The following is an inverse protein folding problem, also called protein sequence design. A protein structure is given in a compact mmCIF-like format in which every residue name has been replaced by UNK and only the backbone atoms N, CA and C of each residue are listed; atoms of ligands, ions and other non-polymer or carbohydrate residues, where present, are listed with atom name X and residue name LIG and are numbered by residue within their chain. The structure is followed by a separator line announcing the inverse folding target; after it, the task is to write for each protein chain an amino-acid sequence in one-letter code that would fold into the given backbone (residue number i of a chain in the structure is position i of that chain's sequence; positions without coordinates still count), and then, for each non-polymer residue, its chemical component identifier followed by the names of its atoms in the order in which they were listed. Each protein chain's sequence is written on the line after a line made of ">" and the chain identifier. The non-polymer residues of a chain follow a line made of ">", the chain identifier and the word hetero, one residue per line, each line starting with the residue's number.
data_IF_393218702552
#
_entry.id   IF_393218702552
#
_cell.length_a   1.000
_cell.length_b   1.000
_cell.length_c   1.000
_cell.angle_alpha   90.00
_cell.angle_beta   90.00
_cell.angle_gamma   90.00
#
_symmetry.space_group_name_H-M   'P 1'
#
loop_
_entity.id
_entity.type
_entity.pdbx_description
1 polymer ?
#
# COMPACT_ATOMS: atom_id res chain seq x y z
N UNK A 1 -7.22 -18.35 -43.83
CA UNK A 1 -7.11 -18.83 -42.80
C UNK A 1 -6.54 -17.54 -42.25
N UNK A 2 -6.91 -17.08 -40.77
CA UNK A 2 -6.76 -16.41 -40.15
C UNK A 2 -5.27 -16.19 -39.62
N UNK A 3 -4.63 -15.45 -38.83
CA UNK A 3 -4.56 -14.25 -38.62
C UNK A 3 -3.26 -13.55 -37.54
N UNK A 4 -2.97 -12.10 -38.19
CA UNK A 4 -2.15 -11.38 -38.36
C UNK A 4 -1.84 -10.98 -36.72
N UNK A 5 -0.71 -10.33 -36.09
CA UNK A 5 -0.83 -9.71 -34.90
C UNK A 5 -1.40 -8.64 -35.14
N UNK A 6 -1.64 -7.88 -34.12
CA UNK A 6 -2.30 -6.06 -33.71
C UNK A 6 -1.60 -6.34 -32.53
N UNK A 7 -0.50 -5.31 -32.55
CA UNK A 7 0.01 -4.33 -31.25
C UNK A 7 -1.10 -3.56 -31.00
N UNK A 8 -1.73 -3.18 -30.12
CA UNK A 8 -2.04 -1.85 -29.59
C UNK A 8 -2.64 -1.93 -28.15
N UNK A 9 -2.42 -0.66 -27.64
CA UNK A 9 -2.01 0.34 -27.28
C UNK A 9 -1.40 0.82 -25.76
N UNK A 10 -0.54 1.55 -25.30
CA UNK A 10 -0.13 1.97 -23.82
C UNK A 10 -0.31 3.35 -24.20
N UNK A 11 -1.12 3.64 -23.03
CA UNK A 11 -1.68 4.96 -22.93
C UNK A 11 -2.36 5.41 -21.61
N UNK A 12 -1.95 5.71 -20.67
CA UNK A 12 -2.69 5.88 -19.13
C UNK A 12 -4.26 6.84 -19.18
N UNK A 13 -4.88 6.56 -20.11
CA UNK A 13 -6.13 7.30 -20.03
C UNK A 13 -6.85 6.25 -18.87
N UNK A 14 -7.95 6.73 -18.11
CA UNK A 14 -8.69 5.90 -17.38
C UNK A 14 -9.40 5.21 -18.87
N UNK A 15 -9.59 3.81 -18.58
CA UNK A 15 -10.38 3.05 -19.70
C UNK A 15 -11.56 4.03 -20.69
N UNK A 16 -11.49 4.11 -21.86
CA UNK A 16 -12.43 4.32 -21.97
C UNK A 16 -14.05 4.39 -21.95
N UNK A 17 -14.93 5.65 -21.52
CA UNK A 17 -15.84 5.22 -21.04
C UNK A 17 -17.33 4.55 -21.98
N UNK A 18 -17.54 3.09 -21.83
CA UNK A 18 -18.42 2.67 -22.48
C UNK A 18 -19.66 3.61 -22.30
N UNK A 19 -20.74 4.22 -23.43
CA UNK A 19 -21.79 4.48 -23.37
C UNK A 19 -22.13 2.66 -23.11
N UNK A 20 -23.17 2.37 -22.03
CA UNK A 20 -24.63 1.63 -21.86
C UNK A 20 -25.20 2.03 -22.85
N UNK A 21 -25.34 1.02 -23.63
CA UNK A 21 -26.01 1.02 -25.12
C UNK A 21 -27.46 1.31 -24.70
N UNK A 22 -27.59 2.11 -25.40
CA UNK A 22 -29.27 2.80 -25.03
C UNK A 22 -30.41 1.78 -25.11
N UNK A 23 -31.00 1.05 -23.87
CA UNK A 23 -32.15 0.45 -24.32
C UNK A 23 -32.89 0.87 -24.76
N UNK A 24 -33.58 0.79 -26.23
CA UNK A 24 -34.82 1.23 -26.71
C UNK A 24 -35.76 2.28 -26.55
N UNK A 25 -34.99 2.96 -26.09
CA UNK A 25 -35.60 4.65 -26.30
C UNK A 25 -36.30 4.87 -25.09
N UNK A 26 -35.85 3.88 -24.01
CA UNK A 26 -35.68 4.12 -22.09
C UNK A 26 -35.36 5.21 -21.80
N UNK A 27 -35.25 6.20 -20.91
CA UNK A 27 -34.77 7.11 -19.91
C UNK A 27 -33.56 6.24 -19.11
N UNK A 28 -32.20 5.96 -19.26
CA UNK A 28 -31.48 5.38 -18.51
C UNK A 28 -29.82 6.06 -18.17
N UNK A 29 -28.97 5.33 -17.16
CA UNK A 29 -27.96 5.81 -16.63
C UNK A 29 -27.48 5.42 -17.93
N UNK A 30 -26.80 6.88 -18.87
CA UNK A 30 -26.57 6.96 -20.11
C UNK A 30 -24.61 6.46 -19.81
N UNK A 31 -23.70 7.10 -18.95
CA UNK A 31 -22.97 7.07 -18.45
C UNK A 31 -22.50 6.51 -16.80
N UNK A 32 -21.46 5.91 -16.74
CA UNK A 32 -20.99 6.25 -15.07
C UNK A 32 -19.84 5.49 -14.90
N UNK A 33 -19.26 6.07 -14.26
CA UNK A 33 -17.64 5.67 -13.77
C UNK A 33 -17.57 5.66 -12.05
N UNK A 34 -16.42 4.63 -11.83
CA UNK A 34 -15.94 3.83 -12.48
C UNK A 34 -15.95 2.17 -12.81
N UNK A 35 -15.91 2.00 -14.23
CA UNK A 35 -16.00 1.02 -14.64
C UNK A 35 -14.91 -0.40 -14.22
N UNK A 36 -14.92 -1.48 -14.64
CA UNK A 36 -14.03 -2.40 -14.71
C UNK A 36 -13.04 -2.46 -13.48
N UNK A 37 -11.28 -2.99 -13.86
CA UNK A 37 -10.75 -3.29 -13.22
C UNK A 37 -9.78 -1.89 -12.72
N UNK A 38 -9.26 -0.93 -11.91
CA UNK A 38 -8.25 0.27 -11.83
C UNK A 38 -8.72 1.05 -11.32
N UNK A 39 -10.05 0.74 -9.87
CA UNK A 39 -10.08 2.38 -9.41
C UNK A 39 -9.53 2.11 -8.40
N UNK A 40 -9.44 3.83 -7.86
CA UNK A 40 -8.81 4.57 -6.91
C UNK A 40 -9.76 4.29 -5.66
N UNK A 41 -8.73 3.74 -4.30
CA UNK A 41 -9.91 3.63 -3.01
C UNK A 41 -10.47 5.47 -3.01
N UNK A 42 -10.12 6.50 -3.46
CA UNK A 42 -10.49 7.58 -3.18
C UNK A 42 -11.20 8.21 -4.31
N UNK A 43 -11.67 6.89 -5.39
CA UNK A 43 -12.61 7.30 -6.61
C UNK A 43 -13.71 7.85 -6.09
N UNK A 44 -14.44 8.96 -6.50
CA UNK A 44 -15.28 9.41 -6.55
C UNK A 44 -16.48 8.84 -7.69
N UNK A 45 -17.34 8.50 -7.16
CA UNK A 45 -17.94 7.53 -8.20
C UNK A 45 -19.22 8.73 -8.99
N UNK A 46 -19.39 8.60 -10.79
CA UNK A 46 -20.22 9.35 -11.31
C UNK A 46 -21.17 8.76 -12.08
N UNK A 47 -22.27 9.68 -12.07
CA UNK A 47 -23.89 8.84 -13.42
C UNK A 47 -24.11 10.00 -13.69
N UNK A 48 -24.04 9.51 -15.24
CA UNK A 48 -24.85 10.62 -16.26
C UNK A 48 -25.98 9.95 -16.31
N UNK A 49 -27.44 10.59 -16.09
CA UNK A 49 -28.71 9.94 -17.09
C UNK A 49 -29.00 10.69 -18.06
N UNK A 50 -29.89 10.07 -19.06
CA UNK A 50 -30.42 10.73 -20.30
C UNK A 50 -31.23 11.64 -19.86
N UNK A 51 -32.15 11.77 -19.06
CA UNK A 51 -33.01 13.19 -18.85
C UNK A 51 -32.68 13.44 -17.62
N UNK A 52 -33.25 14.26 -16.83
CA UNK A 52 -33.65 14.61 -15.52
C UNK A 52 -34.26 13.64 -14.69
N UNK A 53 -33.58 13.69 -13.37
CA UNK A 53 -34.47 12.95 -12.64
C UNK A 53 -34.85 13.47 -11.06
N UNK A 54 -35.67 12.41 -10.52
CA UNK A 54 -36.16 13.38 -9.23
C UNK A 54 -35.54 13.25 -8.30
N UNK A 55 -34.62 13.67 -7.67
CA UNK A 55 -33.31 13.35 -6.62
C UNK A 55 -34.04 12.98 -5.55
N UNK A 56 -34.89 13.10 -4.98
CA UNK A 56 -35.67 12.13 -4.09
C UNK A 56 -35.63 10.50 -4.12
N UNK A 57 -36.36 10.72 -5.15
CA UNK A 57 -36.27 9.54 -5.84
C UNK A 57 -34.93 8.17 -5.63
N UNK A 58 -34.25 8.65 -5.92
CA UNK A 58 -32.75 8.15 -6.35
C UNK A 58 -32.46 7.39 -5.19
N UNK A 59 -31.98 5.78 -5.54
CA UNK A 59 -31.84 5.08 -4.77
C UNK A 59 -30.30 4.39 -5.27
N UNK A 60 -29.16 3.55 -4.42
CA UNK A 60 -27.62 3.64 -4.43
C UNK A 60 -27.75 2.33 -4.04
N UNK A 61 -27.71 1.26 -4.01
CA UNK A 61 -26.76 0.22 -3.59
C UNK A 61 -25.84 -0.57 -4.11
N UNK A 62 -24.68 -1.05 -3.38
CA UNK A 62 -23.35 -1.44 -3.24
C UNK A 62 -23.11 -2.91 -2.65
N UNK A 63 -22.55 -3.75 -3.19
CA UNK A 63 -21.99 -5.19 -3.09
C UNK A 63 -20.44 -5.11 -3.51
N UNK A 64 -19.57 -5.28 -2.09
CA UNK A 64 -19.91 -5.09 -0.83
C UNK A 64 -20.47 -4.02 -0.28
N UNK A 65 -20.99 -3.34 0.72
CA UNK A 65 -21.76 -2.24 1.08
C UNK A 65 -20.96 -1.18 1.17
N UNK A 66 -21.07 -0.14 1.16
CA UNK A 66 -20.40 1.24 1.02
C UNK A 66 -21.54 2.70 1.48
N UNK A 67 -20.77 3.18 2.19
CA UNK A 67 -21.26 4.56 2.77
C UNK A 67 -21.27 5.35 1.72
N UNK A 68 -22.24 5.74 1.42
CA UNK A 68 -21.59 7.69 0.11
C UNK A 68 -22.59 8.42 0.12
N UNK A 69 -21.85 9.77 0.11
CA UNK A 69 -22.01 11.06 0.42
C UNK A 69 -22.59 11.27 -1.44
N UNK A 70 -24.03 11.91 -1.51
CA UNK A 70 -24.56 12.40 -2.52
C UNK A 70 -24.17 13.82 -2.98
N UNK A 71 -23.96 14.15 -4.10
CA UNK A 71 -23.74 15.43 -4.89
C UNK A 71 -24.52 15.40 -6.34
N UNK A 72 -24.78 16.70 -6.62
CA UNK A 72 -25.64 16.85 -7.95
C UNK A 72 -25.45 18.18 -8.86
N UNK A 73 -24.33 17.70 -9.29
CA UNK A 73 -23.85 19.18 -10.23
C UNK A 73 -24.61 19.54 -11.44
N UNK A 74 -25.73 18.79 -11.92
CA UNK A 74 -26.57 19.00 -12.69
C UNK A 74 -27.86 18.16 -12.35
N UNK A 75 -28.97 18.49 -13.23
CA UNK A 75 -30.04 17.46 -12.91
C UNK A 75 -30.37 16.12 -13.79
N UNK A 76 -29.08 16.24 -14.35
CA UNK A 76 -28.91 14.61 -15.41
C UNK A 76 -27.52 14.38 -14.72
N UNK A 77 -26.58 14.73 -14.22
CA UNK A 77 -25.54 14.14 -12.95
C UNK A 77 -25.71 14.01 -11.43
N UNK A 78 -25.22 12.74 -11.68
CA UNK A 78 -24.98 12.44 -9.68
C UNK A 78 -23.41 12.06 -9.52
N UNK A 79 -23.13 12.56 -8.25
CA UNK A 79 -21.88 12.33 -7.85
C UNK A 79 -21.95 11.90 -6.60
N UNK A 80 -21.20 11.16 -6.47
CA UNK A 80 -20.88 10.16 -5.18
C UNK A 80 -19.79 9.63 -4.70
N UNK A 81 -19.43 10.31 -3.35
CA UNK A 81 -18.20 9.71 -2.73
C UNK A 81 -18.48 8.82 -1.80
N UNK A 82 -17.34 7.93 -1.42
CA UNK A 82 -16.92 7.21 -0.43
C UNK A 82 -17.06 8.13 0.79
N UNK A 83 -17.69 8.03 1.92
CA UNK A 83 -17.33 8.48 3.52
C UNK A 83 -15.93 8.11 3.85
N UNK A 84 -15.41 6.92 3.51
CA UNK A 84 -14.42 6.04 3.93
C UNK A 84 -13.50 5.45 2.79
N UNK A 85 -12.29 5.30 2.47
CA UNK A 85 -11.67 4.51 1.79
C UNK A 85 -12.16 3.04 1.38
N UNK A 86 -12.01 3.01 -0.21
CA UNK A 86 -12.57 1.93 -0.49
C UNK A 86 -12.00 0.93 0.00
N UNK A 87 -11.98 -0.58 -0.14
CA UNK A 87 -10.77 -1.95 0.17
C UNK A 87 -10.08 -2.03 -0.83
N UNK A 88 -9.21 -2.18 -0.77
CA UNK A 88 -8.06 -2.66 -2.32
C UNK A 88 -8.51 -3.78 -2.54
N UNK A 89 -8.24 -4.09 -3.84
CA UNK A 89 -8.62 -5.06 -4.79
C UNK A 89 -10.15 -5.92 -4.80
N UNK A 90 -10.57 -5.11 -4.10
CA UNK A 90 -12.24 -5.43 -4.01
C UNK A 90 -12.87 -5.38 -5.12
N UNK A 91 -13.75 -6.15 -6.13
CA UNK A 91 -14.65 -6.11 -6.55
C UNK A 91 -16.00 -5.52 -6.10
N UNK A 92 -16.66 -3.95 -6.29
CA UNK A 92 -17.62 -3.64 -6.22
C UNK A 92 -18.70 -3.26 -7.32
N UNK A 93 -19.75 -4.25 -7.24
CA UNK A 93 -21.00 -4.15 -7.73
C UNK A 93 -22.45 -2.57 -7.19
N UNK A 94 -22.53 -1.76 -7.98
CA UNK A 94 -23.48 -0.88 -7.45
C UNK A 94 -24.44 -1.28 -8.49
N UNK A 95 -25.84 -0.44 -7.85
CA UNK A 95 -26.93 -0.70 -8.58
C UNK A 95 -27.26 1.02 -8.60
N UNK A 96 -27.99 1.56 -9.57
CA UNK A 96 -28.75 3.05 -9.24
C UNK A 96 -30.11 2.71 -9.80
N UNK A 97 -31.16 2.97 -9.26
CA UNK A 97 -32.69 3.00 -9.66
C UNK A 97 -33.59 4.32 -9.20
N UNK A 98 -34.35 4.85 -9.83
CA UNK A 98 -35.18 6.05 -8.81
C UNK A 98 -36.51 5.54 -10.29
N UNK A 99 -36.54 7.43 -10.21
CA UNK A 99 -37.56 8.27 -11.24
C UNK A 99 -37.17 9.83 -12.08
N UNK A 100 -37.51 9.91 -13.43
CA UNK A 100 -37.58 10.86 -13.94
C UNK A 100 -38.41 12.19 -12.98
N UNK A 101 -38.04 12.97 -13.45
CA UNK A 101 -38.74 14.40 -12.59
C UNK A 101 -40.29 14.45 -13.72
N UNK A 102 -41.01 13.89 -14.86
CA UNK A 102 -41.76 13.23 -15.49
C UNK A 102 -42.41 12.43 -14.67
N UNK A 103 -42.06 11.45 -13.68
CA UNK A 103 -42.66 10.46 -13.07
C UNK A 103 -42.51 9.32 -13.53
N UNK A 104 -41.95 8.91 -14.84
CA UNK A 104 -41.66 7.65 -15.58
C UNK A 104 -40.16 7.07 -14.61
N UNK A 105 -40.23 5.41 -14.42
CA UNK A 105 -39.40 5.32 -13.72
C UNK A 105 -38.01 4.97 -14.82
N UNK A 106 -36.62 5.42 -13.56
CA UNK A 106 -35.69 5.29 -13.78
C UNK A 106 -35.24 3.47 -14.33
N UNK A 107 -35.13 3.37 -15.88
CA UNK A 107 -34.38 1.58 -15.88
C UNK A 107 -33.10 1.85 -15.12
N UNK A 108 -33.37 0.96 -14.20
CA UNK A 108 -32.19 0.03 -13.26
C UNK A 108 -31.11 -0.23 -13.79
N UNK A 109 -30.05 0.14 -13.35
CA UNK A 109 -28.44 0.25 -14.04
C UNK A 109 -27.88 -0.75 -13.19
N UNK A 110 -27.38 -1.74 -13.52
CA UNK A 110 -26.37 -2.44 -12.19
C UNK A 110 -24.59 -2.39 -13.39
N UNK A 111 -23.59 -2.26 -12.72
CA UNK A 111 -22.59 -2.13 -13.19
C UNK A 111 -21.36 -2.53 -11.97
N UNK A 112 -20.33 -3.06 -12.15
CA UNK A 112 -19.31 -3.26 -11.65
C UNK A 112 -17.70 -2.36 -11.72
N UNK A 113 -16.68 -2.21 -10.75
CA UNK A 113 -15.61 -1.90 -10.85
C UNK A 113 -14.78 -2.64 -9.79
N UNK A 114 -13.35 -2.87 -9.95
CA UNK A 114 -12.05 -3.07 -8.99
C UNK A 114 -11.47 -2.07 -8.60
N UNK A 115 -11.53 -2.47 -7.05
CA UNK A 115 -10.62 -0.94 -6.87
C UNK A 115 -9.05 -1.89 -7.09
N UNK A 116 -8.15 -1.08 -7.48
CA UNK A 116 -6.96 -1.77 -7.53
C UNK A 116 -6.11 -0.61 -6.35
N UNK A 117 -4.82 -2.14 -5.98
CA UNK A 117 -4.02 -1.50 -5.28
C UNK A 117 -3.67 0.31 -5.30
N UNK A 118 -3.63 0.96 -4.57
CA UNK A 118 -3.12 2.64 -5.34
C UNK A 118 -1.96 2.05 -6.30
N UNK A 119 -2.49 2.16 -7.12
CA UNK A 119 -1.11 2.52 -7.88
C UNK A 119 -0.15 3.32 -7.53
N UNK A 120 1.51 3.48 -7.64
CA UNK A 120 2.60 4.05 -7.65
C UNK A 120 2.02 5.32 -8.64
N UNK A 121 1.85 6.64 -7.69
CA UNK A 121 2.22 8.18 -8.53
C UNK A 121 2.93 7.74 -9.36
N UNK A 122 1.46 8.78 -10.57
CA UNK A 122 2.51 8.52 -12.37
C UNK A 122 3.73 8.86 -12.27
N UNK A 123 4.04 7.72 -13.69
CA UNK A 123 5.33 7.31 -13.45
C UNK A 123 5.84 8.90 -14.45
N UNK A 124 6.82 9.92 -13.60
CA UNK A 124 7.62 10.78 -14.06
C UNK A 124 9.21 9.58 -14.63
N UNK A 125 8.80 9.60 -15.35
CA UNK A 125 10.47 9.03 -16.69
C UNK A 125 11.81 10.35 -15.57
N UNK A 126 12.42 10.04 -14.96
CA UNK A 126 13.29 11.04 -14.70
C UNK A 126 14.68 9.77 -14.52
N UNK A 127 15.51 10.31 -15.26
CA UNK A 127 17.15 9.49 -14.69
C UNK A 127 16.90 10.04 -13.31
N UNK A 128 17.89 8.84 -12.36
CA UNK A 128 18.12 9.21 -11.41
C UNK A 128 16.70 9.90 -9.98
N UNK A 129 17.22 9.45 -9.01
CA UNK A 129 16.44 9.73 -7.35
C UNK A 129 16.78 8.48 -6.44
N UNK A 130 16.01 9.17 -5.19
CA UNK A 130 16.30 8.13 -4.13
C UNK A 130 14.99 7.12 -4.46
N UNK A 131 15.29 5.71 -3.78
CA UNK A 131 14.45 4.64 -3.89
C UNK A 131 14.60 4.14 -2.48
N UNK A 132 13.67 3.55 -1.78
CA UNK A 132 13.60 3.49 -0.54
C UNK A 132 13.40 1.55 -0.62
N UNK A 133 14.59 1.08 -0.34
CA UNK A 133 14.44 -0.24 -0.38
C UNK A 133 13.70 -0.84 1.34
N UNK A 134 12.47 -1.44 1.04
CA UNK A 134 12.06 -2.22 2.23
C UNK A 134 11.75 -3.57 2.08
N UNK A 135 12.46 -4.47 3.33
CA UNK A 135 12.22 -5.31 3.60
C UNK A 135 11.28 -6.41 4.88
N UNK A 136 10.47 -7.13 4.11
CA UNK A 136 9.13 -7.05 5.35
C UNK A 136 9.17 -8.81 5.84
N UNK A 137 8.65 -9.13 7.35
CA UNK A 137 9.04 -10.41 7.68
C UNK A 137 10.26 -10.54 8.10
N UNK A 138 10.38 -12.03 9.07
CA UNK A 138 11.67 -12.39 9.45
C UNK A 138 12.19 -11.54 10.51
N UNK A 139 13.60 -12.11 10.96
CA UNK A 139 14.22 -13.10 10.06
C UNK A 139 14.09 -13.99 10.64
N UNK A 140 14.29 -15.07 9.64
CA UNK A 140 14.19 -16.67 9.89
C UNK A 140 15.72 -17.31 9.66
N UNK A 141 16.66 -16.64 10.09
CA UNK A 141 18.05 -16.43 10.63
C UNK A 141 19.17 -15.58 10.40
N UNK A 142 20.33 -15.52 10.82
CA UNK A 142 21.06 -14.58 11.09
C UNK A 142 21.97 -14.66 9.66
N UNK A 143 22.72 -15.81 9.29
CA UNK A 143 23.19 -16.16 8.29
C UNK A 143 22.78 -15.00 6.64
N UNK A 144 21.22 -15.50 6.43
CA UNK A 144 20.70 -14.66 5.42
C UNK A 144 21.01 -12.96 5.60
N UNK A 145 20.24 -12.35 6.47
CA UNK A 145 20.25 -11.13 6.89
C UNK A 145 21.61 -10.82 6.63
N UNK A 146 22.68 -11.31 7.29
CA UNK A 146 24.56 -10.63 6.87
C UNK A 146 24.28 -10.85 5.43
N UNK A 147 24.22 -12.03 5.12
CA UNK A 147 24.39 -11.74 3.54
C UNK A 147 23.47 -10.74 2.61
N UNK A 148 22.65 -10.25 3.05
CA UNK A 148 21.86 -9.07 2.71
C UNK A 148 22.61 -7.80 3.29
N UNK A 149 22.40 -7.64 4.41
CA UNK A 149 23.58 -6.33 5.00
C UNK A 149 25.07 -6.14 4.20
N UNK A 150 25.52 -7.35 3.78
CA UNK A 150 27.14 -7.23 3.11
C UNK A 150 26.80 -6.84 1.83
N UNK A 151 25.83 -7.10 1.20
CA UNK A 151 25.37 -7.01 -0.37
C UNK A 151 24.86 -5.54 -0.34
N UNK A 152 24.00 -4.56 0.62
CA UNK A 152 23.17 -3.21 0.68
C UNK A 152 24.58 -2.30 0.99
N UNK A 153 25.69 -2.79 1.89
CA UNK A 153 26.91 -1.80 2.12
C UNK A 153 27.77 -1.97 0.52
N UNK A 154 27.77 -2.91 -0.07
CA UNK A 154 28.49 -2.97 -1.02
C UNK A 154 27.89 -1.95 -1.92
N UNK A 155 27.13 -1.54 -1.62
CA UNK A 155 26.33 -0.69 -2.81
C UNK A 155 25.74 0.40 -2.11
N UNK A 156 26.21 1.17 -0.94
CA UNK A 156 25.88 2.14 -0.14
C UNK A 156 24.75 2.43 0.03
N UNK A 157 23.88 0.93 0.03
CA UNK A 157 22.57 0.93 0.22
C UNK A 157 21.80 1.19 1.44
N UNK A 158 20.99 2.06 2.01
CA UNK A 158 20.17 1.75 3.67
C UNK A 158 19.05 1.89 2.93
N UNK A 159 18.06 0.83 3.92
CA UNK A 159 16.76 0.43 3.88
C UNK A 159 16.81 0.25 5.33
N UNK A 160 14.68 0.12 4.99
CA UNK A 160 14.04 -0.32 6.16
C UNK A 160 13.72 -1.77 6.10
N UNK A 161 13.34 -1.75 7.39
CA UNK A 161 13.16 -3.60 7.70
C UNK A 161 12.16 -3.63 8.92
N UNK A 162 11.33 -4.16 8.24
CA UNK A 162 9.52 -4.83 9.09
C UNK A 162 9.41 -6.39 9.41
N UNK A 163 10.25 -6.54 10.24
CA UNK A 163 10.46 -7.58 11.10
C UNK A 163 8.98 -8.14 11.85
N UNK A 164 9.02 -9.40 12.21
CA UNK A 164 7.82 -9.45 12.96
C UNK A 164 8.55 -9.55 14.36
N UNK A 165 7.51 -9.18 15.51
CA UNK A 165 8.00 -9.28 17.00
C UNK A 165 8.03 -10.59 17.43
N UNK A 166 7.94 -12.08 16.74
CA UNK A 166 8.00 -12.85 17.23
C UNK A 166 9.00 -13.98 16.49
N UNK A 167 9.46 -13.08 15.52
CA UNK A 167 10.89 -13.55 14.62
C UNK A 167 11.88 -12.94 15.60
N UNK A 168 11.81 -11.55 15.88
CA UNK A 168 13.02 -11.11 17.03
C UNK A 168 12.98 -11.82 17.95
N UNK A 169 11.98 -12.07 18.84
CA UNK A 169 12.08 -13.11 19.89
C UNK A 169 13.63 -14.63 19.84
N UNK A 170 13.42 -14.54 18.74
CA UNK A 170 14.44 -15.69 17.90
C UNK A 170 15.89 -15.31 17.68
N UNK A 171 16.21 -14.23 17.59
CA UNK A 171 16.89 -13.49 16.85
C UNK A 171 17.77 -12.22 17.31
N UNK A 172 17.58 -12.39 18.87
CA UNK A 172 17.78 -11.32 20.14
C UNK A 172 18.92 -9.85 19.17
N UNK A 173 19.95 -10.58 18.85
CA UNK A 173 20.94 -9.46 18.32
C UNK A 173 20.80 -8.91 16.83
N UNK A 174 20.07 -9.53 16.03
CA UNK A 174 19.23 -8.94 14.67
C UNK A 174 19.31 -7.73 14.69
N UNK A 175 18.60 -7.15 15.53
CA UNK A 175 17.62 -5.49 15.62
C UNK A 175 19.04 -4.78 15.86
N UNK A 176 20.18 -5.07 16.78
CA UNK A 176 21.40 -4.34 17.08
C UNK A 176 22.34 -4.67 15.41
N UNK A 177 22.35 -5.51 14.82
CA UNK A 177 23.25 -6.17 13.79
C UNK A 177 22.65 -5.33 12.74
N UNK A 178 21.06 -4.81 12.42
CA UNK A 178 21.04 -4.17 11.48
C UNK A 178 20.67 -2.57 11.62
N UNK A 179 20.64 -1.93 12.67
CA UNK A 179 20.85 -0.74 13.30
C UNK A 179 22.63 -0.43 13.42
N UNK A 180 23.23 -0.99 13.71
CA UNK A 180 24.75 -0.76 13.51
C UNK A 180 25.44 -0.47 12.01
N UNK A 181 24.31 -1.03 11.15
CA UNK A 181 25.02 -1.45 9.65
C UNK A 181 24.20 -0.01 9.05
N UNK A 182 23.32 0.57 9.92
CA UNK A 182 22.67 1.97 9.18
C UNK A 182 21.49 1.91 8.54
N UNK A 183 20.61 1.10 8.65
CA UNK A 183 19.17 0.21 8.23
C UNK A 183 18.00 1.09 9.47
N UNK A 184 17.18 1.01 9.28
CA UNK A 184 16.05 1.35 10.11
C UNK A 184 15.45 -0.29 10.16
N UNK A 185 14.90 -0.32 11.54
CA UNK A 185 13.85 -1.29 12.22
C UNK A 185 12.58 -1.17 12.46
N UNK A 186 11.40 -1.65 11.85
CA UNK A 186 9.93 -0.49 12.00
C UNK A 186 9.33 -1.87 12.42
N UNK A 187 7.92 -1.59 12.41
CA UNK A 187 7.38 -2.34 12.74
C UNK A 187 6.42 -3.28 11.87
N UNK A 188 5.71 -4.44 12.28
CA UNK A 188 5.15 -5.48 11.29
C UNK A 188 4.16 -6.30 12.01
N UNK A 189 3.57 -6.00 13.23
CA UNK A 189 3.13 -6.70 14.02
C UNK A 189 3.70 -7.50 14.66
N UNK A 190 3.28 -8.64 15.86
CA UNK A 190 4.03 -9.61 16.83
C UNK A 190 4.20 -10.82 15.99
N UNK A 191 2.56 -11.03 15.22
CA UNK A 191 2.92 -12.65 15.00
C UNK A 191 2.06 -12.74 13.21
N UNK A 192 1.71 -11.29 12.45
CA UNK A 192 1.43 -11.18 11.31
C UNK A 192 -0.10 -11.60 11.53
N UNK A 193 -0.60 -11.36 11.96
CA UNK A 193 -2.42 -11.43 11.77
C UNK A 193 -2.79 -11.03 10.29
N UNK A 194 -4.28 -11.43 10.23
CA UNK A 194 -5.50 -10.33 9.96
C UNK A 194 -5.81 -9.38 10.82
N UNK A 195 -5.00 -8.10 10.94
CA UNK A 195 -5.45 -7.53 11.59
C UNK A 195 -7.32 -6.60 11.69
N UNK A 196 -7.74 -6.45 10.90
CA UNK A 196 -8.93 -6.18 10.60
C UNK A 196 -10.15 -7.07 10.90
N UNK A 197 -9.75 -8.23 11.25
CA UNK A 197 -10.61 -9.59 11.75
C UNK A 197 -10.24 -9.80 13.39
N UNK A 198 -9.34 -8.44 13.83
CA UNK A 198 -9.32 -8.64 15.19
C UNK A 198 -10.24 -7.83 16.12
N UNK A 199 -10.38 -8.14 17.21
CA UNK A 199 -10.70 -7.01 18.28
C UNK A 199 -9.58 -5.93 18.63
N UNK A 200 -10.24 -4.55 19.18
CA UNK A 200 -9.56 -3.49 19.62
C UNK A 200 -8.66 -3.86 20.50
N UNK A 201 -8.37 -4.57 21.37
CA UNK A 201 -7.71 -5.17 22.19
C UNK A 201 -6.62 -5.93 21.89
N UNK A 202 -6.85 -7.05 21.15
CA UNK A 202 -5.96 -7.79 20.09
C UNK A 202 -5.07 -7.33 19.20
N UNK A 203 -5.85 -6.23 18.21
CA UNK A 203 -5.57 -5.27 17.25
C UNK A 203 -4.07 -4.38 18.13
N UNK A 204 -4.05 -3.55 19.34
CA UNK A 204 -3.58 -2.81 19.98
C UNK A 204 -2.29 -4.06 20.21
N UNK A 205 -2.69 -5.30 20.97
CA UNK A 205 -1.35 -5.48 21.75
C UNK A 205 -0.47 -6.38 20.24
N UNK A 206 -0.82 -6.70 19.29
CA UNK A 206 -0.61 -6.81 18.18
C UNK A 206 0.49 -5.84 17.36
N UNK A 207 0.12 -4.40 17.47
CA UNK A 207 1.17 -3.43 17.34
C UNK A 207 2.09 -3.00 18.04
N UNK A 208 1.46 -3.42 19.56
CA UNK A 208 2.49 -2.91 20.70
C UNK A 208 3.86 -3.91 20.82
N UNK A 209 3.44 -5.35 20.53
CA UNK A 209 4.46 -6.66 20.84
C UNK A 209 4.83 -6.52 19.43
N UNK A 210 4.76 -6.00 17.84
CA UNK A 210 5.74 -5.59 17.11
C UNK A 210 7.31 -5.21 17.30
N UNK A 211 7.63 -5.18 15.76
CA UNK A 211 9.26 -4.69 16.29
C UNK A 211 9.27 -3.14 16.17
N UNK A 212 10.06 -2.23 16.17
CA UNK A 212 10.23 -1.09 15.63
C UNK A 212 10.13 -0.38 17.01
N UNK A 213 10.37 -0.68 18.36
CA UNK A 213 10.16 0.10 19.42
C UNK A 213 11.93 0.45 19.41
N UNK A 214 11.51 1.89 19.04
CA UNK A 214 12.92 2.51 19.10
C UNK A 214 13.11 3.66 18.37
N UNK A 215 13.87 3.90 17.05
CA UNK A 215 14.42 4.94 16.39
C UNK A 215 13.28 5.09 15.16
N UNK A 216 12.17 4.08 14.76
CA UNK A 216 11.53 4.10 13.31
C UNK A 216 10.35 3.84 13.97
N UNK A 217 9.54 5.40 13.32
CA UNK A 217 8.25 5.20 13.71
C UNK A 217 6.96 4.83 13.05
N UNK A 218 7.60 4.47 12.26
CA UNK A 218 6.95 3.42 10.82
C UNK A 218 6.29 2.13 11.14
N UNK A 219 4.71 2.03 10.82
CA UNK A 219 4.09 0.39 10.88
C UNK A 219 3.68 0.43 9.49
N UNK A 220 3.86 -1.15 9.34
CA UNK A 220 3.46 -1.86 7.98
C UNK A 220 1.87 -2.45 8.68
N UNK A 221 0.74 -2.98 7.81
CA UNK A 221 0.69 -4.07 8.80
C UNK A 221 0.37 -5.10 7.62
N UNK A 222 0.59 -6.50 8.32
CA UNK A 222 0.51 -7.66 7.56
C UNK A 222 -0.65 -8.04 6.33
N UNK A 223 -0.02 -8.09 5.37
CA UNK A 223 -0.78 -8.61 4.16
C UNK A 223 -1.83 -7.27 4.01
N UNK A 224 -1.86 -6.20 3.79
CA UNK A 224 -2.21 -4.81 3.77
C UNK A 224 -3.60 -5.11 4.13
N UNK A 225 -3.57 -5.89 5.56
CA UNK A 225 -5.13 -5.99 6.01
C UNK A 225 -4.40 -4.58 6.93
N UNK A 226 -5.29 -3.45 6.98
CA UNK A 226 -5.88 -2.57 7.53
C UNK A 226 -7.09 -2.01 7.17
N UNK A 227 -7.72 -1.32 8.06
CA UNK A 227 -9.17 -0.50 7.73
C UNK A 227 -8.64 1.05 8.21
N UNK A 228 -10.05 1.83 8.94
CA UNK A 228 -9.74 2.82 9.68
C UNK A 228 -9.41 3.13 11.44
N UNK A 229 -9.84 1.57 12.12
CA UNK A 229 -9.09 1.09 13.22
C UNK A 229 -8.02 0.83 13.45
N UNK A 230 -7.39 0.36 12.17
CA UNK A 230 -5.94 -0.39 12.60
C UNK A 230 -5.03 1.11 12.52
N UNK A 231 -5.64 1.70 11.43
CA UNK A 231 -5.21 2.89 11.08
C UNK A 231 -5.06 3.90 12.73
N UNK A 232 -6.26 4.18 12.86
CA UNK A 232 -6.03 4.93 14.42
C UNK A 232 -5.55 4.26 15.55
N UNK A 233 -5.38 2.85 15.77
CA UNK A 233 -5.03 2.22 16.81
C UNK A 233 -3.23 2.50 16.82
N UNK A 234 -2.86 1.98 15.52
CA UNK A 234 -1.48 2.26 15.22
C UNK A 234 -0.86 3.55 15.28
N UNK A 235 -2.01 5.07 15.04
CA UNK A 235 -1.29 6.34 15.23
C UNK A 235 -1.24 6.67 17.23
N UNK A 236 -2.77 6.12 17.51
CA UNK A 236 -2.54 6.53 18.89
C UNK A 236 -1.22 5.88 19.53
N UNK A 237 -0.70 4.54 19.03
CA UNK A 237 0.40 3.50 19.51
C UNK A 237 1.63 4.53 18.95
N UNK A 238 1.72 5.66 18.60
CA UNK A 238 2.60 6.68 18.07
C UNK A 238 3.43 5.97 16.78
N UNK A 239 2.30 5.31 15.86
CA UNK A 239 3.38 5.04 14.27
C UNK A 239 2.27 5.24 12.97
N UNK A 240 2.87 5.41 12.19
CA UNK A 240 2.44 5.79 10.97
C UNK A 240 2.36 5.16 10.12
N UNK A 241 1.34 4.51 9.54
CA UNK A 241 1.15 3.63 8.69
C UNK A 241 2.17 3.85 6.97
N UNK A 242 2.87 3.08 6.84
CA UNK A 242 3.97 2.58 5.72
C UNK A 242 4.17 1.77 4.74
N UNK A 243 3.34 1.83 3.93
CA UNK A 243 3.13 1.19 2.62
C UNK A 243 4.34 0.78 1.06
N UNK A 244 3.93 0.80 0.25
CA UNK A 244 4.96 0.24 -1.03
C UNK A 244 4.20 0.98 -2.09
N UNK A 245 5.07 1.27 -3.13
CA UNK A 245 5.05 1.64 -4.54
C UNK A 245 5.06 0.74 -5.71
N UNK A 246 6.03 -0.26 -4.90
CA UNK A 246 6.52 -1.42 -6.22
C UNK A 246 6.53 -2.52 -5.25
N UNK A 247 5.18 -4.10 -5.62
CA UNK A 247 5.55 -4.82 -5.06
C UNK A 247 6.36 -5.61 -6.14
N UNK A 248 7.66 -6.29 -5.22
CA UNK A 248 7.79 -7.21 -5.93
C UNK A 248 7.55 -8.66 -6.64
N UNK A 249 6.57 -9.04 -5.32
CA UNK A 249 6.22 -10.19 -5.64
C UNK A 249 7.16 -11.21 -5.41
N UNK A 250 7.85 -11.00 -4.48
CA UNK A 250 9.39 -12.25 -4.84
C UNK A 250 8.79 -13.52 -3.32
N UNK A 251 7.61 -13.10 -2.36
CA UNK A 251 7.13 -14.43 -1.82
C UNK A 251 6.46 -15.17 -2.82
N UNK A 252 6.30 -15.41 -4.36
CA UNK A 252 5.42 -15.93 -5.06
C UNK A 252 6.52 -17.20 -5.31
N UNK A 253 8.14 -17.02 -5.22
CA UNK A 253 8.97 -17.82 -5.69
C UNK A 253 9.24 -17.56 -7.08
N UNK A 254 9.09 -16.65 -7.78
CA UNK A 254 8.99 -16.01 -8.90
C UNK A 254 10.63 -15.50 -9.71
N UNK A 255 11.12 -16.01 -10.58
CA UNK A 255 12.76 -15.76 -10.98
C UNK A 255 13.06 -14.14 -10.44
N UNK A 256 14.68 -14.44 -9.92
CA UNK A 256 15.22 -13.13 -10.00
C UNK A 256 15.02 -12.52 -11.42
N UNK A 257 14.98 -12.73 -11.94
CA UNK A 257 15.03 -11.74 -13.54
C UNK A 257 13.54 -11.08 -13.34
N UNK A 258 12.80 -11.65 -12.80
CA UNK A 258 11.46 -10.93 -13.24
C UNK A 258 10.79 -10.35 -12.00
N UNK A 259 11.43 -10.59 -10.83
CA UNK A 259 11.61 -9.27 -9.70
C UNK A 259 12.60 -8.27 -10.33
N UNK A 260 13.84 -8.30 -10.60
CA UNK A 260 14.37 -7.30 -11.49
C UNK A 260 13.32 -6.42 -12.17
N UNK A 261 12.95 -6.84 -13.05
CA UNK A 261 11.80 -6.24 -14.01
C UNK A 261 10.93 -5.24 -13.13
N UNK A 262 10.05 -6.00 -12.47
CA UNK A 262 9.41 -5.49 -11.51
C UNK A 262 9.78 -4.32 -11.18
N UNK A 263 10.97 -4.12 -10.59
CA UNK A 263 11.61 -3.31 -9.87
C UNK A 263 11.71 -2.19 -10.68
N UNK A 264 12.51 -2.41 -12.20
CA UNK A 264 13.08 -1.21 -12.97
C UNK A 264 11.88 -1.02 -13.67
N UNK A 265 10.65 -1.44 -13.69
CA UNK A 265 9.37 -0.87 -14.45
C UNK A 265 8.67 0.13 -13.68
N UNK A 266 9.13 0.00 -12.58
CA UNK A 266 8.67 0.58 -11.15
C UNK A 266 9.26 1.63 -10.43
N UNK A 267 10.87 1.77 -10.90
CA UNK A 267 11.39 2.62 -10.46
C UNK A 267 11.41 3.85 -10.76
N UNK A 268 11.21 4.94 -9.89
CA UNK A 268 11.23 6.55 -9.81
C UNK A 268 11.84 7.42 -8.58
N UNK A 269 11.88 8.33 -8.66
CA UNK A 269 12.33 9.19 -7.51
C UNK A 269 11.17 9.12 -6.23
N UNK A 270 11.72 9.10 -4.83
CA UNK A 270 10.80 8.64 -4.21
C UNK A 270 10.24 6.99 -4.01
N UNK A 271 10.41 6.10 -4.56
CA UNK A 271 9.50 4.96 -5.33
C UNK A 271 9.96 3.84 -3.62
N UNK A 272 9.11 3.82 -2.87
CA UNK A 272 9.37 2.47 -2.12
C UNK A 272 8.69 1.20 -2.38
N UNK A 273 10.00 0.18 -2.51
CA UNK A 273 9.94 -0.97 -2.67
C UNK A 273 10.10 -2.13 -2.02
N UNK A 274 8.76 -3.13 -2.16
CA UNK A 274 8.47 -4.28 -1.12
C UNK A 274 9.30 -5.60 -1.55
N UNK A 275 9.94 -5.78 -0.55
CA UNK A 275 11.25 -7.00 -0.43
C UNK A 275 10.57 -7.82 0.74
N UNK A 276 10.81 -9.15 0.88
CA UNK A 276 10.60 -9.99 2.17
C UNK A 276 11.62 -10.59 2.24
N UNK A 277 12.61 -10.56 3.40
CA UNK A 277 13.95 -10.92 4.05
C UNK A 277 13.85 -12.36 3.92
N UNK A 278 13.29 -13.40 3.90
CA UNK A 278 13.46 -14.80 3.94
C UNK A 278 13.06 -15.16 1.99
N UNK A 279 12.43 -14.28 1.37
CA UNK A 279 12.31 -14.74 0.03
C UNK A 279 13.60 -15.05 -1.36
N UNK A 280 13.33 -16.67 -1.73
CA UNK A 280 14.40 -17.51 -1.66
C UNK A 280 14.82 -16.57 -2.86
N UNK A 281 14.82 -15.89 -4.16
CA UNK A 281 15.44 -15.36 -4.75
C UNK A 281 15.87 -13.86 -4.91
N UNK A 282 15.14 -13.38 -3.98
CA UNK A 282 15.62 -11.95 -3.29
C UNK A 282 16.82 -11.31 -3.51
N UNK A 283 17.71 -12.03 -2.48
CA UNK A 283 19.39 -11.73 -3.08
C UNK A 283 19.78 -11.92 -4.07
N UNK A 284 19.22 -12.65 -5.07
CA UNK A 284 19.85 -12.91 -6.27
C UNK A 284 19.67 -11.76 -7.43
N UNK A 285 18.24 -11.66 -7.10
CA UNK A 285 17.64 -9.93 -7.86
C UNK A 285 18.18 -9.06 -7.55
N UNK A 286 18.49 -8.50 -6.08
CA UNK A 286 19.17 -7.39 -5.41
C UNK A 286 20.71 -7.22 -6.55
N UNK A 287 21.46 -8.40 -6.84
CA UNK A 287 22.32 -8.58 -7.16
C UNK A 287 22.73 -8.01 -8.92
N UNK A 288 21.23 -8.12 -9.58
CA UNK A 288 21.38 -8.01 -10.72
C UNK A 288 20.86 -6.52 -10.60
N UNK A 289 20.35 -5.95 -10.02
CA UNK A 289 19.26 -4.92 -9.73
C UNK A 289 19.63 -3.89 -9.33
N UNK A 290 20.99 -3.75 -8.12
CA UNK A 290 21.36 -2.41 -7.73
C UNK A 290 22.30 -1.90 -8.31
N UNK A 291 23.35 -2.88 -9.44
CA UNK A 291 24.38 -1.94 -10.60
C UNK A 291 23.49 -1.83 -11.26
N UNK A 292 22.46 -2.23 -11.51
CA UNK A 292 21.42 -1.39 -12.70
C UNK A 292 21.24 0.05 -12.57
N UNK A 293 20.11 0.26 -11.06
CA UNK A 293 19.75 1.42 -10.55
C UNK A 293 20.93 2.62 -10.23
N UNK A 294 21.82 2.12 -9.79
CA UNK A 294 23.08 2.93 -9.57
C UNK A 294 23.92 3.69 -11.27
N UNK A 295 23.71 2.46 -12.28
CA UNK A 295 24.01 3.35 -13.67
C UNK A 295 23.09 4.35 -14.04
N UNK A 296 21.14 4.26 -13.43
CA UNK A 296 20.74 4.96 -13.41
C UNK A 296 20.59 6.47 -12.83
N UNK A 297 21.39 6.06 -12.22
CA UNK A 297 21.58 7.66 -11.04
C UNK A 297 20.66 7.63 -10.15
N UNK A 298 20.25 6.31 -9.65
CA UNK A 298 19.61 5.72 -8.53
C UNK A 298 20.38 5.98 -7.32
N UNK A 299 20.09 6.44 -6.17
CA UNK A 299 20.84 6.44 -4.96
C UNK A 299 19.59 5.20 -4.16
N UNK A 300 19.84 4.45 -2.33
CA UNK A 300 18.99 4.00 -1.64
C UNK A 300 19.13 4.78 -0.36
N UNK A 301 18.42 5.54 -0.39
CA UNK A 301 18.26 5.76 1.77
C UNK A 301 16.72 5.70 1.81
N UNK A 302 16.76 5.44 2.73
CA UNK A 302 15.29 5.66 4.11
C UNK A 302 15.33 7.07 4.48
N UNK A 303 16.68 7.73 4.56
CA UNK A 303 16.24 8.94 5.39
C UNK A 303 15.94 10.22 4.27
N UNK A 304 14.93 11.03 4.58
CA UNK A 304 14.70 12.13 3.17
C UNK A 304 15.10 13.44 3.11
N UNK A 305 16.74 13.39 4.61
CA UNK A 305 17.63 14.07 4.29
C UNK A 305 18.47 13.88 3.57
N UNK A 306 18.91 12.68 2.94
CA UNK A 306 19.77 11.89 2.16
C UNK A 306 19.13 12.06 0.40
N UNK A 307 17.79 12.55 0.31
CA UNK A 307 17.10 12.66 -0.74
C UNK A 307 17.62 13.89 -1.12
N UNK A 308 17.54 14.56 -2.06
CA UNK A 308 17.36 15.63 -2.86
C UNK A 308 16.15 16.51 -2.58
N UNK A 309 16.32 17.47 -1.71
CA UNK A 309 14.59 17.87 -0.71
C UNK A 309 13.86 18.14 -1.92
N UNK A 310 13.80 18.84 -2.92
CA UNK A 310 12.86 19.10 -4.07
C UNK A 310 12.43 17.77 -4.85
N UNK A 311 13.04 16.69 -4.54
CA UNK A 311 12.23 14.97 -5.00
C UNK A 311 11.57 14.54 -3.76
N UNK A 312 11.23 15.02 -2.93
CA UNK A 312 9.97 14.78 -1.69
C UNK A 312 9.15 15.47 -1.74
N UNK A 313 7.79 16.04 -2.78
CA UNK A 313 6.66 17.01 -2.65
C UNK A 313 6.27 16.84 -1.04
N UNK A 314 6.23 17.79 -0.83
CA UNK A 314 5.32 18.16 0.34
C UNK A 314 6.03 17.96 1.72
N UNK A 315 5.81 19.63 2.76
CA UNK A 315 6.74 19.82 3.92
C UNK A 315 5.87 18.63 5.22
N UNK A 316 6.39 18.15 5.70
CA UNK A 316 6.34 18.01 7.44
C UNK A 316 7.26 17.75 8.04
N UNK A 317 6.97 19.13 9.25
CA UNK A 317 7.54 19.66 10.03
C UNK A 317 7.95 18.52 11.30
N UNK A 318 8.91 17.84 11.29
CA UNK A 318 8.91 16.71 12.11
C UNK A 318 9.29 16.68 13.40
N UNK A 319 7.32 16.83 13.68
CA UNK A 319 7.08 17.04 15.52
C UNK A 319 6.44 15.18 15.62
N UNK A 320 7.98 14.60 16.71
CA UNK A 320 8.05 13.00 16.58
C UNK A 320 8.08 12.99 18.08
N UNK A 321 6.62 12.52 18.49
CA UNK A 321 6.18 11.72 19.84
C UNK A 321 5.68 11.96 20.90
N UNK A 322 4.98 11.80 21.18
CA UNK A 322 4.46 11.83 23.08
C UNK A 322 5.39 11.07 23.97
N UNK A 323 6.01 10.17 23.46
CA UNK A 323 7.61 9.11 24.64
C UNK A 323 7.76 8.32 24.02
N UNK A 324 8.71 8.70 23.26
CA UNK A 324 9.79 7.31 22.70
C UNK A 324 10.27 6.58 23.54
N UNK A 325 11.11 6.94 24.55
CA UNK A 325 11.54 5.52 25.96
C UNK A 325 10.91 5.45 26.34
N UNK A 326 9.02 5.67 26.96
CA UNK A 326 8.20 4.57 27.30
C UNK A 326 8.26 3.76 26.05
N UNK A 327 7.61 3.23 24.96
CA UNK A 327 7.62 2.34 23.90
C UNK A 327 8.97 1.53 23.87
N UNK A 328 10.22 1.88 23.94
CA UNK A 328 11.25 1.79 24.16
C UNK A 328 10.95 0.10 25.51
N UNK A 329 10.87 0.90 26.61
CA UNK A 329 10.93 0.21 27.78
C UNK A 329 9.57 -1.13 27.97
N UNK A 330 8.68 -0.78 27.45
CA UNK A 330 7.36 -1.68 27.30
C UNK A 330 7.65 -2.71 26.27
N UNK A 331 8.60 -2.49 25.31
CA UNK A 331 8.88 -3.84 24.56
C UNK A 331 10.23 -4.50 24.96
N UNK A 332 11.18 -3.88 25.69
CA UNK A 332 12.13 -4.72 26.31
C UNK A 332 11.54 -5.34 27.95
N UNK A 333 10.66 -4.73 28.15
CA UNK A 333 9.97 -5.75 29.20
C UNK A 333 9.42 -6.85 28.99
N UNK A 334 8.85 -7.01 28.43
CA UNK A 334 7.83 -7.82 26.97
C UNK A 334 8.51 -9.10 27.28
N UNK A 335 10.31 -8.75 26.67
CA UNK A 335 11.44 -9.60 25.90
C UNK A 335 12.31 -9.93 27.08
N UNK A 336 12.19 -8.70 27.67
CA UNK A 336 13.37 -9.69 29.22
C UNK A 336 13.09 -10.05 30.17
N UNK A 337 11.55 -10.11 30.00
CA UNK A 337 10.65 -11.30 31.19
C UNK A 337 10.97 -12.57 30.13
N UNK A 338 11.53 -13.09 29.38
CA UNK A 338 11.76 -14.07 28.29
C UNK A 338 13.44 -14.59 28.37
N UNK A 339 14.01 -13.71 28.12
CA UNK A 339 15.51 -13.67 27.94
C UNK A 339 16.33 -13.70 29.07
N UNK A 340 17.10 -15.19 29.04
CA UNK A 340 18.13 -15.87 29.38
C UNK A 340 19.36 -14.64 29.33
N UNK A 341 20.37 -15.35 29.50
CA UNK A 341 21.58 -14.56 29.29
C UNK A 341 22.41 -14.18 28.05
N UNK A 342 21.84 -13.37 27.36
CA UNK A 342 22.74 -12.82 25.82
C UNK A 342 21.83 -11.81 25.37
N UNK A 343 20.40 -10.70 26.08
CA UNK A 343 19.98 -10.10 24.83
C UNK A 343 21.12 -8.67 25.16
N UNK A 344 21.33 -8.11 23.71
CA UNK A 344 22.02 -7.05 24.03
C UNK A 344 21.59 -5.53 24.30
N UNK A 345 20.36 -5.45 24.57
CA UNK A 345 19.60 -4.45 24.72
C UNK A 345 19.85 -4.02 26.85
N UNK A 346 20.05 -4.89 26.91
CA UNK A 346 19.96 -4.78 28.87
C UNK A 346 20.69 -3.71 29.53
N UNK A 347 21.69 -2.78 28.59
CA UNK A 347 22.20 -2.10 29.43
C UNK A 347 21.85 -0.68 28.61
#
# INVERSE_FOLDING_TARGET
>A
MAQGDAVSDADGAPPASPKLAPGDGRAAVSWASPMGAGARLDTTIEVIFSSPVDRASVEVTSVPPVTLSFGWPSPTRLSMTPKESLRPGTTYQLRVSGQLTNGEALHAVDWSFRTVFPAPREVVQGRGGNLILSFDDGPRGEARTRRLLKLLARHRAKALFFPTGQNLKRYPRWVAEVEAAGHRVCNHSHTHPNLTALSEAALRREIELGAGHGQCHLFRPPMMAYDPRVRRVAEELGYELFLWDVDTRDWEEISAGEITNRVLRGARPGAVVLFHIQAKHTLRALRRLLPRLEKSDYVFSWDPRDADPEAFGVGHEQTWVKDPAAQRARWLEHFESDAGPGWPFAR
#
